data_IF_881364979299
#
_entry.id   IF_881364979299
#
_cell.length_a   1.000
_cell.length_b   1.000
_cell.length_c   1.000
_cell.angle_alpha   90.00
_cell.angle_beta   90.00
_cell.angle_gamma   90.00
#
_symmetry.space_group_name_H-M   'P 1'
#
loop_
_entity.id
_entity.type
_entity.pdbx_description
1 polymer ?
#
# COMPACT_ATOMS: atom_id res chain seq x y z
N UNK A 1 37.29 -14.18 -55.20
CA UNK A 1 37.85 -13.83 -54.00
C UNK A 1 36.63 -13.76 -52.67
N UNK A 2 35.89 -14.23 -52.46
CA UNK A 2 35.38 -14.91 -50.82
C UNK A 2 33.74 -14.20 -50.74
N UNK A 3 32.88 -14.57 -51.37
CA UNK A 3 31.77 -14.79 -50.36
C UNK A 3 31.48 -15.89 -48.91
N UNK A 4 31.39 -15.04 -48.50
CA UNK A 4 30.48 -15.51 -47.22
C UNK A 4 28.97 -15.14 -47.16
N UNK A 5 27.84 -15.97 -46.92
CA UNK A 5 28.37 -17.41 -46.00
C UNK A 5 27.09 -18.30 -46.18
N UNK A 6 26.28 -19.46 -46.34
CA UNK A 6 25.77 -20.06 -46.81
C UNK A 6 24.83 -20.52 -45.86
N UNK A 7 23.05 -20.70 -46.04
CA UNK A 7 22.27 -21.51 -45.29
C UNK A 7 22.73 -22.42 -45.46
N UNK A 8 22.17 -23.20 -44.12
CA UNK A 8 22.10 -24.54 -43.74
C UNK A 8 20.75 -25.20 -43.13
N UNK A 9 19.52 -25.65 -43.72
CA UNK A 9 18.91 -26.16 -42.62
C UNK A 9 18.34 -27.11 -41.93
N UNK A 10 18.00 -27.17 -40.70
CA UNK A 10 16.84 -27.87 -40.04
C UNK A 10 15.96 -28.00 -39.21
N UNK A 11 14.75 -28.14 -39.69
CA UNK A 11 13.32 -28.39 -38.81
C UNK A 11 13.67 -28.82 -37.55
N UNK A 12 12.27 -27.83 -36.20
CA UNK A 12 11.52 -28.92 -35.46
C UNK A 12 10.15 -27.84 -35.43
N UNK A 13 9.00 -28.03 -35.64
CA UNK A 13 7.91 -28.75 -35.02
C UNK A 13 7.54 -27.85 -34.85
N UNK A 14 5.90 -27.46 -35.14
CA UNK A 14 5.20 -26.15 -34.62
C UNK A 14 4.53 -27.32 -33.33
N UNK A 15 4.63 -26.59 -32.21
CA UNK A 15 3.32 -26.61 -31.20
C UNK A 15 2.87 -25.49 -31.00
N UNK A 16 1.86 -25.75 -31.77
CA UNK A 16 0.84 -24.84 -31.13
C UNK A 16 -0.07 -24.82 -30.15
N UNK A 17 0.75 -24.22 -28.78
CA UNK A 17 -0.20 -23.79 -27.56
C UNK A 17 -1.24 -22.49 -27.61
N UNK A 18 -2.37 -23.23 -27.61
CA UNK A 18 -3.45 -22.23 -27.69
C UNK A 18 -3.56 -21.55 -25.93
N UNK A 19 -4.41 -20.87 -25.85
CA UNK A 19 -4.82 -20.57 -24.49
C UNK A 19 -3.35 -19.81 -23.06
N UNK A 20 -3.16 -19.06 -23.64
CA UNK A 20 -3.25 -18.04 -22.71
C UNK A 20 -4.25 -17.77 -22.57
N UNK A 21 -5.40 -17.81 -21.32
CA UNK A 21 -6.43 -17.42 -21.11
C UNK A 21 -6.15 -16.13 -20.05
N UNK A 22 -6.53 -15.26 -20.54
CA UNK A 22 -6.57 -13.80 -19.97
C UNK A 22 -7.82 -13.75 -19.02
N UNK A 23 -8.40 -14.53 -18.19
CA UNK A 23 -8.87 -14.52 -17.26
C UNK A 23 -8.67 -13.43 -16.27
N UNK A 24 -8.38 -11.91 -16.52
CA UNK A 24 -8.33 -11.54 -15.00
C UNK A 24 -9.65 -11.13 -14.20
N UNK A 25 -9.71 -12.24 -13.62
CA UNK A 25 -10.92 -11.76 -12.74
C UNK A 25 -10.96 -10.16 -12.32
N UNK A 26 -12.14 -9.54 -12.92
CA UNK A 26 -12.60 -8.29 -12.63
C UNK A 26 -12.86 -8.36 -11.35
N UNK A 27 -12.68 -7.98 -10.34
CA UNK A 27 -13.47 -8.07 -8.96
C UNK A 27 -14.44 -7.00 -9.62
N UNK A 28 -16.17 -7.58 -8.92
CA UNK A 28 -16.82 -6.62 -9.10
C UNK A 28 -17.13 -6.09 -8.00
N UNK A 29 -18.30 -5.00 -8.63
CA UNK A 29 -18.28 -3.69 -7.49
C UNK A 29 -18.33 -3.93 -6.05
N UNK A 30 -17.69 -3.52 -5.40
CA UNK A 30 -17.25 -3.63 -3.22
C UNK A 30 -19.31 -2.87 -2.99
N UNK A 31 -20.17 -3.79 -3.30
CA UNK A 31 -21.61 -3.64 -2.94
C UNK A 31 -21.74 -3.20 -1.14
N UNK A 32 -21.48 -1.92 -1.18
CA UNK A 32 -21.41 -1.65 0.33
C UNK A 32 -22.94 -1.34 1.00
N UNK A 33 -23.81 -2.44 1.14
CA UNK A 33 -25.08 -1.78 1.12
C UNK A 33 -25.83 -1.27 2.63
N UNK A 34 -26.10 -0.19 2.43
CA UNK A 34 -27.03 0.62 3.26
C UNK A 34 -27.10 0.13 4.75
N UNK A 35 -26.12 1.24 5.38
CA UNK A 35 -27.04 1.81 6.71
C UNK A 35 -27.60 2.96 6.54
N UNK A 36 -29.47 3.04 6.84
CA UNK A 36 -29.96 3.87 6.87
C UNK A 36 -29.30 5.25 7.29
N UNK A 37 -29.60 6.19 5.89
CA UNK A 37 -29.12 7.67 6.32
C UNK A 37 -30.57 8.23 6.18
N UNK A 38 -31.02 8.46 7.55
CA UNK A 38 -32.26 8.83 8.48
C UNK A 38 -32.63 10.30 7.51
N UNK A 39 -34.18 10.38 7.42
CA UNK A 39 -34.78 11.56 6.35
C UNK A 39 -34.48 13.14 6.86
N UNK A 40 -33.80 13.51 5.72
CA UNK A 40 -33.91 14.95 5.23
C UNK A 40 -32.83 15.05 4.39
N UNK A 41 -33.15 15.18 3.38
CA UNK A 41 -32.85 15.84 2.27
C UNK A 41 -32.99 15.10 0.80
N UNK A 42 -34.09 16.01 0.16
CA UNK A 42 -34.79 15.88 -1.16
C UNK A 42 -33.39 15.69 -2.30
N UNK A 43 -32.17 15.10 -2.09
CA UNK A 43 -31.20 14.87 -3.41
C UNK A 43 -31.11 13.74 -3.76
N UNK A 44 -31.25 14.10 -5.43
CA UNK A 44 -31.79 12.81 -6.13
C UNK A 44 -29.84 12.38 -6.23
N UNK A 45 -30.62 10.99 -5.88
CA UNK A 45 -28.89 10.12 -5.88
C UNK A 45 -28.25 9.79 -7.41
N UNK A 46 -27.13 9.63 -7.57
CA UNK A 46 -26.38 9.57 -8.54
C UNK A 46 -25.99 8.18 -9.11
N UNK A 47 -26.43 7.35 -9.71
CA UNK A 47 -26.09 6.37 -10.86
C UNK A 47 -25.52 6.58 -12.09
N UNK A 48 -24.23 5.86 -11.71
CA UNK A 48 -23.81 6.29 -12.85
C UNK A 48 -23.19 4.34 -13.61
N UNK A 49 -23.59 4.54 -14.80
CA UNK A 49 -23.25 3.28 -15.53
C UNK A 49 -22.88 3.58 -16.56
N UNK A 50 -21.96 2.32 -17.12
CA UNK A 50 -20.80 2.20 -18.33
C UNK A 50 -20.38 1.20 -19.30
N UNK A 51 -21.82 1.16 -20.41
CA UNK A 51 -21.90 -0.41 -20.74
C UNK A 51 -20.54 -0.26 -21.94
N UNK A 52 -20.26 -0.95 -22.40
CA UNK A 52 -19.31 -1.84 -23.47
C UNK A 52 -18.35 -0.45 -23.55
N UNK A 53 -17.73 0.28 -22.59
CA UNK A 53 -16.97 1.03 -22.90
C UNK A 53 -15.54 0.94 -23.49
N UNK A 54 -14.91 1.46 -24.34
CA UNK A 54 -14.17 1.36 -25.02
C UNK A 54 -12.87 2.91 -25.13
N UNK A 55 -11.87 2.44 -24.96
CA UNK A 55 -10.64 3.67 -25.11
C UNK A 55 -9.85 3.39 -25.88
N UNK A 56 -9.93 4.26 -26.82
CA UNK A 56 -8.37 4.18 -28.10
C UNK A 56 -7.34 4.93 -28.14
N UNK A 57 -6.21 5.47 -28.42
CA UNK A 57 -5.61 6.79 -28.62
C UNK A 57 -5.10 6.03 -30.18
N UNK A 58 -5.41 7.24 -30.77
CA UNK A 58 -5.37 7.76 -32.34
C UNK A 58 -3.59 7.96 -32.36
N UNK A 59 -2.89 6.69 -32.93
CA UNK A 59 -1.36 7.53 -33.25
C UNK A 59 -1.10 8.00 -34.79
N UNK A 60 0.09 8.78 -34.87
CA UNK A 60 -0.04 9.60 -36.24
C UNK A 60 0.08 9.01 -37.72
N UNK A 61 0.32 7.44 -37.64
CA UNK A 61 1.28 6.89 -38.32
C UNK A 61 0.36 5.60 -39.04
N UNK A 62 0.30 4.57 -38.16
CA UNK A 62 -0.75 3.29 -38.72
C UNK A 62 -1.68 2.76 -37.71
N UNK A 63 -2.91 3.84 -36.48
CA UNK A 63 -3.45 2.64 -36.86
C UNK A 63 -4.18 3.10 -34.93
N UNK A 64 -5.49 3.34 -34.89
CA UNK A 64 -5.92 3.34 -33.21
C UNK A 64 -5.32 2.18 -31.96
N UNK A 65 -4.72 2.38 -31.22
CA UNK A 65 -4.37 1.60 -30.20
C UNK A 65 -5.65 1.27 -29.17
N UNK A 66 -6.07 0.15 -29.19
CA UNK A 66 -7.38 0.11 -27.58
C UNK A 66 -6.81 0.37 -26.17
N UNK A 67 -6.39 0.98 -25.30
CA UNK A 67 -5.95 0.77 -23.95
C UNK A 67 -7.48 -0.01 -23.15
N UNK A 68 -8.45 0.27 -23.38
CA UNK A 68 -9.71 -0.28 -22.75
C UNK A 68 -10.44 -0.93 -23.93
N UNK A 69 -10.65 -2.32 -23.39
CA UNK A 69 -12.45 -2.88 -24.66
C UNK A 69 -12.96 -3.04 -23.68
N UNK A 70 -14.21 -2.68 -24.18
CA UNK A 70 -15.75 -3.49 -23.78
C UNK A 70 -15.81 -3.40 -22.34
N UNK A 71 -15.47 -2.44 -21.91
CA UNK A 71 -15.66 -2.41 -20.06
C UNK A 71 -17.42 -2.04 -19.64
N UNK A 72 -17.88 -3.12 -18.88
CA UNK A 72 -19.29 -2.86 -18.67
C UNK A 72 -18.92 -3.03 -17.17
N UNK A 73 -19.58 -1.99 -16.07
CA UNK A 73 -20.13 -2.03 -14.94
C UNK A 73 -20.89 -0.64 -14.71
N UNK A 74 -21.18 -0.44 -13.17
CA UNK A 74 -22.02 0.38 -12.72
C UNK A 74 -21.41 0.85 -11.22
N UNK A 75 -21.60 2.14 -10.76
CA UNK A 75 -21.39 2.83 -9.80
C UNK A 75 -23.26 3.07 -8.81
N UNK A 76 -23.61 2.41 -7.63
CA UNK A 76 -24.35 2.98 -7.23
C UNK A 76 -24.20 4.35 -5.90
N UNK A 77 -25.25 5.07 -5.82
CA UNK A 77 -24.96 6.06 -4.73
C UNK A 77 -24.85 5.77 -3.43
N UNK A 78 -24.05 6.57 -2.88
CA UNK A 78 -23.41 6.15 -1.30
C UNK A 78 -22.31 5.04 -0.82
N UNK A 79 -22.05 4.39 -1.97
CA UNK A 79 -21.23 3.32 -1.92
C UNK A 79 -19.77 4.00 -2.39
N UNK A 80 -18.60 3.10 -2.26
CA UNK A 80 -17.23 3.74 -2.78
C UNK A 80 -16.55 2.49 -3.67
N UNK A 81 -16.59 2.77 -4.86
CA UNK A 81 -16.07 1.61 -5.67
C UNK A 81 -14.93 2.14 -5.78
N UNK A 82 -14.02 0.84 -5.31
CA UNK A 82 -12.73 0.72 -6.07
C UNK A 82 -12.60 0.43 -7.12
N UNK A 83 -11.41 0.83 -8.09
CA UNK A 83 -11.10 -0.01 -8.98
C UNK A 83 -9.30 -0.17 -9.08
N UNK A 84 -9.17 -1.35 -8.81
CA UNK A 84 -8.03 -2.46 -8.43
C UNK A 84 -7.28 -2.88 -10.14
N UNK A 85 -5.60 -2.61 -9.98
CA UNK A 85 -5.12 -3.73 -11.24
C UNK A 85 -3.68 -2.81 -11.18
N UNK A 86 -2.91 -3.23 -12.01
CA UNK A 86 -1.47 -3.07 -11.93
C UNK A 86 -0.92 -2.19 -12.63
N UNK A 87 -0.27 -1.67 -12.34
CA UNK A 87 0.14 -0.27 -13.36
C UNK A 87 0.20 -0.49 -14.63
N UNK A 88 -0.32 0.42 -15.29
CA UNK A 88 -0.26 0.46 -16.80
C UNK A 88 -1.80 -0.27 -17.34
N UNK A 89 -2.46 -0.70 -16.47
CA UNK A 89 -3.97 -1.82 -17.09
C UNK A 89 -5.40 -0.28 -17.59
N UNK A 90 -4.69 0.69 -17.65
CA UNK A 90 -5.90 1.85 -17.92
C UNK A 90 -7.17 2.17 -16.97
N UNK A 91 -6.57 2.31 -15.13
CA UNK A 91 -7.24 2.55 -14.84
C UNK A 91 -7.37 4.20 -14.35
N UNK A 92 -6.70 5.16 -14.31
CA UNK A 92 -6.76 6.65 -14.87
C UNK A 92 -7.30 6.90 -16.12
N UNK A 93 -6.87 5.79 -17.36
CA UNK A 93 -8.43 5.80 -18.62
C UNK A 93 -9.58 5.86 -18.04
N UNK A 94 -9.57 4.84 -17.30
CA UNK A 94 -11.07 4.40 -17.19
C UNK A 94 -11.98 5.89 -16.63
N UNK A 95 -11.10 5.98 -15.35
CA UNK A 95 -11.71 7.39 -14.45
C UNK A 95 -11.96 8.71 -15.20
N UNK A 96 -10.83 9.02 -15.92
CA UNK A 96 -11.04 10.07 -16.63
C UNK A 96 -11.99 9.64 -17.88
N UNK A 97 -11.93 8.80 -18.60
CA UNK A 97 -13.77 8.85 -19.43
C UNK A 97 -14.94 8.84 -18.88
N UNK A 98 -15.03 7.86 -17.25
CA UNK A 98 -15.85 8.24 -16.48
C UNK A 98 -16.05 9.66 -16.31
N UNK A 99 -15.03 10.27 -15.43
CA UNK A 99 -15.12 12.20 -15.76
C UNK A 99 -15.28 12.72 -16.78
N UNK A 100 -15.64 12.36 -18.13
CA UNK A 100 -15.46 13.44 -19.20
C UNK A 100 -14.66 14.00 -19.16
N UNK A 101 -13.26 13.74 -18.49
CA UNK A 101 -11.72 14.39 -18.61
C UNK A 101 -10.90 13.74 -19.85
N UNK A 102 -10.95 13.00 -21.19
CA UNK A 102 -10.34 12.22 -22.07
C UNK A 102 -9.75 13.55 -22.81
N UNK A 103 -8.63 13.47 -23.36
CA UNK A 103 -7.98 14.36 -24.04
C UNK A 103 -8.32 13.72 -25.17
N UNK A 104 -8.50 15.39 -26.56
CA UNK A 104 -8.45 15.33 -28.35
C UNK A 104 -7.78 14.02 -28.49
N UNK A 105 -6.90 13.31 -27.71
CA UNK A 105 -6.27 12.37 -28.50
C UNK A 105 -6.59 10.91 -28.33
N UNK A 106 -7.26 10.77 -27.37
CA UNK A 106 -8.16 9.41 -26.83
C UNK A 106 -9.09 9.38 -27.45
N UNK A 107 -10.21 8.49 -27.83
CA UNK A 107 -11.42 7.97 -29.00
C UNK A 107 -12.26 7.08 -27.86
N UNK A 108 -13.25 8.15 -27.02
CA UNK A 108 -14.43 7.09 -26.29
C UNK A 108 -14.79 6.38 -27.81
N UNK A 109 -15.37 5.09 -27.18
CA UNK A 109 -16.61 4.53 -27.75
C UNK A 109 -17.40 3.70 -26.92
N UNK A 110 -18.46 4.05 -26.99
CA UNK A 110 -19.15 2.97 -25.78
C UNK A 110 -20.73 4.09 -25.33
N UNK A 111 -20.94 3.71 -24.24
CA UNK A 111 -21.93 4.81 -23.42
C UNK A 111 -21.65 5.00 -21.81
N UNK A 112 -21.75 6.43 -21.44
CA UNK A 112 -21.84 6.73 -19.88
C UNK A 112 -22.76 6.89 -20.10
N UNK A 113 -23.55 6.91 -18.82
CA UNK A 113 -24.88 6.86 -18.67
C UNK A 113 -24.86 7.69 -16.84
N UNK A 114 -25.44 8.72 -16.79
CA UNK A 114 -26.09 9.39 -15.28
C UNK A 114 -27.57 8.85 -15.32
N UNK A 115 -27.81 8.77 -13.95
CA UNK A 115 -28.96 8.19 -14.09
C UNK A 115 -29.82 7.44 -15.11
N UNK A 116 -28.82 6.53 -16.18
CA UNK A 116 -29.53 6.17 -17.25
C UNK A 116 -29.64 7.04 -17.74
N UNK A 117 -29.08 8.28 -18.21
CA UNK A 117 -29.04 9.29 -19.66
C UNK A 117 -27.81 9.47 -19.66
N UNK A 118 -27.73 9.61 -21.21
CA UNK A 118 -26.27 10.27 -21.51
C UNK A 118 -26.06 11.80 -21.38
N UNK A 119 -26.38 12.07 -20.31
CA UNK A 119 -25.74 14.07 -19.54
C UNK A 119 -24.05 14.01 -19.64
N UNK A 120 -23.57 14.86 -19.91
CA UNK A 120 -22.52 15.68 -19.89
C UNK A 120 -22.13 15.97 -17.74
N UNK A 121 -21.22 15.24 -17.36
CA UNK A 121 -21.29 15.48 -16.29
C UNK A 121 -20.84 16.86 -15.73
N UNK A 122 -21.84 17.89 -15.40
CA UNK A 122 -21.78 19.46 -15.43
C UNK A 122 -20.55 19.68 -14.17
N UNK A 123 -20.35 20.83 -14.70
CA UNK A 123 -19.23 21.89 -13.56
C UNK A 123 -20.05 21.34 -11.80
N UNK A 124 -19.33 21.36 -11.02
CA UNK A 124 -20.25 21.23 -9.49
C UNK A 124 -21.18 19.66 -9.23
N UNK A 125 -21.36 19.01 -10.16
CA UNK A 125 -21.94 18.04 -10.22
C UNK A 125 -21.29 16.78 -9.79
N UNK A 126 -20.12 16.73 -9.88
CA UNK A 126 -18.95 15.99 -9.82
C UNK A 126 -17.57 16.69 -9.80
N UNK A 127 -16.62 16.32 -8.60
CA UNK A 127 -15.18 16.69 -8.85
C UNK A 127 -14.23 15.01 -9.26
N UNK A 128 -13.39 15.48 -9.15
CA UNK A 128 -12.04 15.13 -9.82
C UNK A 128 -10.86 15.34 -9.41
N UNK A 129 -9.87 14.51 -8.25
CA UNK A 129 -8.92 14.70 -7.45
C UNK A 129 -7.81 13.74 -8.61
N UNK A 130 -7.08 14.55 -9.14
CA UNK A 130 -5.96 13.78 -9.92
C UNK A 130 -4.57 13.54 -8.92
N UNK A 131 -4.10 12.10 -9.32
CA UNK A 131 -2.70 11.78 -8.82
C UNK A 131 -1.88 12.61 -8.19
N UNK A 132 -2.08 13.78 -9.39
CA UNK A 132 -0.62 14.82 -8.86
C UNK A 132 -1.76 15.88 -8.31
N UNK A 133 -0.96 16.27 -7.22
CA UNK A 133 -1.30 17.75 -6.52
C UNK A 133 -0.83 18.74 -7.25
N UNK A 134 -1.47 19.72 -8.23
CA UNK A 134 -1.50 20.46 -8.47
C UNK A 134 -2.13 22.00 -7.65
N UNK A 135 -1.18 22.49 -7.01
CA UNK A 135 -1.53 23.53 -6.21
C UNK A 135 -0.22 24.52 -6.35
N UNK A 136 -0.82 25.97 -6.02
CA UNK A 136 -0.03 27.16 -5.95
C UNK A 136 0.75 27.41 -4.98
N UNK A 137 2.48 26.79 -5.19
CA UNK A 137 3.10 26.78 -3.58
C UNK A 137 3.47 28.19 -2.95
N UNK A 138 2.59 29.29 -3.77
CA UNK A 138 3.36 30.67 -3.06
C UNK A 138 2.39 30.97 -2.26
N UNK A 139 0.62 30.21 -2.24
CA UNK A 139 0.05 30.95 -1.50
C UNK A 139 -0.40 29.81 -0.09
N UNK A 140 -0.94 30.39 0.83
CA UNK A 140 -1.01 29.73 1.92
C UNK A 140 -2.55 28.59 1.70
N UNK A 141 -2.73 28.08 2.65
CA UNK A 141 -3.66 27.00 2.64
C UNK A 141 -5.08 27.42 2.20
N UNK A 142 -4.97 28.64 3.54
CA UNK A 142 -6.19 29.27 3.62
C UNK A 142 -6.73 30.74 1.94
N UNK A 143 -5.40 31.08 1.50
CA UNK A 143 -5.95 31.83 0.65
C UNK A 143 -6.08 30.25 -0.81
N UNK A 144 -5.39 29.57 -1.21
CA UNK A 144 -6.07 29.02 -1.80
C UNK A 144 -7.11 28.14 -1.69
N UNK A 145 -7.55 27.35 -0.70
CA UNK A 145 -9.01 26.94 -0.66
C UNK A 145 -9.98 28.51 -0.70
N UNK A 146 -9.70 29.19 0.11
CA UNK A 146 -10.66 30.41 -0.43
C UNK A 146 -10.61 31.03 -1.92
N UNK A 147 -9.64 31.12 -2.96
CA UNK A 147 -9.63 31.06 -4.02
C UNK A 147 -10.77 30.14 -4.76
N UNK A 148 -10.15 29.11 -4.79
CA UNK A 148 -11.38 27.98 -5.13
C UNK A 148 -12.59 28.23 -4.94
N UNK A 149 -13.30 28.18 -3.42
CA UNK A 149 -14.25 28.81 -3.02
C UNK A 149 -14.89 29.81 -3.48
N UNK A 150 -14.29 30.94 -4.15
CA UNK A 150 -14.77 31.78 -4.76
C UNK A 150 -15.35 31.38 -6.32
N UNK A 151 -13.98 31.12 -7.20
CA UNK A 151 -14.49 30.37 -8.49
C UNK A 151 -15.20 29.07 -8.62
N UNK A 152 -15.32 28.29 -7.82
CA UNK A 152 -16.23 26.79 -7.91
C UNK A 152 -17.75 27.08 -7.40
N UNK A 153 -17.79 27.87 -6.47
CA UNK A 153 -19.37 27.98 -5.56
C UNK A 153 -20.01 28.88 -6.43
N UNK A 154 -21.19 28.98 -6.39
CA UNK A 154 -22.36 29.69 -7.40
C UNK A 154 -22.14 31.04 -6.83
N UNK A 155 -22.15 32.38 -7.58
CA UNK A 155 -22.97 33.71 -7.68
C UNK A 155 -23.64 33.93 -6.74
N UNK A 156 -24.56 33.45 -6.69
CA UNK A 156 -25.57 33.32 -5.93
C UNK A 156 -25.64 33.86 -4.42
N UNK A 157 -24.32 33.18 -4.05
CA UNK A 157 -23.60 32.89 -2.48
C UNK A 157 -23.12 34.00 -2.13
N UNK A 158 -23.80 34.59 -0.89
CA UNK A 158 -22.43 36.05 -0.53
C UNK A 158 -20.81 35.16 -0.23
N UNK A 159 -20.29 36.42 -0.68
CA UNK A 159 -18.74 36.36 -0.22
C UNK A 159 -18.32 36.02 1.04
N UNK A 160 -19.00 35.90 2.05
CA UNK A 160 -19.34 35.95 3.80
C UNK A 160 -19.37 34.52 3.51
N UNK A 161 -20.49 33.63 2.97
CA UNK A 161 -20.77 32.34 3.33
C UNK A 161 -19.87 31.87 2.37
N UNK A 162 -19.50 31.80 0.88
CA UNK A 162 -18.05 31.38 0.38
C UNK A 162 -16.87 31.16 1.49
N UNK A 163 -16.47 32.08 2.23
CA UNK A 163 -15.31 31.88 3.18
C UNK A 163 -15.89 30.90 4.56
N UNK A 164 -17.16 31.07 4.91
CA UNK A 164 -17.30 30.54 5.93
C UNK A 164 -17.27 28.59 5.70
N UNK A 165 -18.06 28.40 4.27
CA UNK A 165 -18.12 27.28 3.46
C UNK A 165 -16.48 26.69 3.73
N UNK A 166 -15.41 27.64 3.06
CA UNK A 166 -13.50 26.77 2.74
C UNK A 166 -13.05 26.81 4.56
N UNK A 167 -13.69 27.71 5.36
CA UNK A 167 -13.23 27.65 6.73
C UNK A 167 -13.99 26.20 7.51
N UNK A 168 -15.20 26.19 6.93
CA UNK A 168 -15.21 24.75 7.57
C UNK A 168 -14.90 23.34 6.61
N UNK A 169 -14.64 23.55 5.57
CA UNK A 169 -14.07 22.15 4.69
C UNK A 169 -12.95 22.01 5.18
N UNK A 170 -11.69 23.37 5.56
CA UNK A 170 -10.78 23.30 6.54
C UNK A 170 -10.15 22.47 7.82
N UNK A 171 -11.59 22.64 8.02
CA UNK A 171 -11.23 22.18 9.75
C UNK A 171 -12.10 20.48 9.37
N UNK A 172 -12.94 20.44 8.82
CA UNK A 172 -13.48 18.92 8.20
C UNK A 172 -12.16 17.93 7.89
N UNK A 173 -11.47 18.80 6.88
CA UNK A 173 -10.35 18.07 6.45
C UNK A 173 -8.97 18.49 7.55
N UNK A 174 -9.00 18.70 8.62
CA UNK A 174 -8.15 18.84 9.95
C UNK A 174 -6.86 19.32 9.31
N UNK A 175 -7.08 20.72 8.66
CA UNK A 175 -6.11 21.47 7.90
C UNK A 175 -6.32 22.89 8.81
N UNK A 176 -6.61 22.94 10.13
CA UNK A 176 -6.75 24.00 10.92
C UNK A 176 -5.78 24.64 11.53
N UNK A 177 -4.33 23.46 11.75
CA UNK A 177 -2.86 23.79 12.21
C UNK A 177 -2.40 24.63 11.04
N UNK A 178 -2.65 24.21 9.93
CA UNK A 178 -1.64 24.21 8.30
C UNK A 178 -2.51 25.62 8.09
N UNK A 179 -3.50 26.03 8.05
CA UNK A 179 -3.98 27.48 7.52
C UNK A 179 -3.48 28.15 7.45
N UNK A 180 -2.68 28.90 8.21
CA UNK A 180 -1.59 30.17 7.50
C UNK A 180 -0.30 29.72 7.53
N UNK A 181 0.15 28.48 6.98
CA UNK A 181 1.29 27.62 6.16
C UNK A 181 0.96 27.91 4.51
N UNK A 182 2.47 28.32 3.93
CA UNK A 182 2.56 28.53 2.42
C UNK A 182 2.78 27.01 2.07
N UNK A 183 1.73 26.66 1.11
CA UNK A 183 2.07 25.13 0.45
C UNK A 183 3.31 24.91 0.25
N UNK A 184 3.95 25.50 -0.29
CA UNK A 184 5.84 25.12 -0.68
C UNK A 184 6.03 24.40 -1.62
N UNK A 185 7.21 24.37 -2.32
CA UNK A 185 7.40 23.85 -3.65
C UNK A 185 8.89 23.24 -3.67
N UNK A 186 9.46 23.01 -4.90
CA UNK A 186 10.10 22.14 -5.23
C UNK A 186 11.77 23.07 -4.27
N UNK A 187 11.57 24.92 -4.32
CA UNK A 187 12.69 25.52 -3.52
C UNK A 187 11.96 26.06 -1.94
N UNK A 188 11.20 25.90 -1.44
CA UNK A 188 10.54 26.43 -0.27
C UNK A 188 10.07 25.17 0.20
N UNK A 189 10.40 25.23 1.37
CA UNK A 189 9.84 24.03 2.83
C UNK A 189 8.16 24.58 2.47
N UNK A 190 7.40 23.35 2.90
CA UNK A 190 6.07 24.41 2.98
C UNK A 190 5.37 23.19 3.63
N UNK A 191 4.47 22.47 3.42
CA UNK A 191 2.94 21.81 3.98
C UNK A 191 4.21 20.24 3.80
N UNK A 192 3.60 19.02 4.55
CA UNK A 192 3.92 17.81 4.80
C UNK A 192 3.02 16.85 3.36
N UNK A 193 3.55 15.93 2.32
CA UNK A 193 2.88 15.83 1.32
C UNK A 193 1.52 15.72 1.69
N UNK A 194 1.06 14.52 2.78
CA UNK A 194 -0.13 14.52 3.30
C UNK A 194 -1.03 15.54 3.66
N UNK A 195 -0.46 16.76 3.97
CA UNK A 195 -1.51 18.11 3.95
C UNK A 195 -1.31 18.36 3.10
N UNK A 196 -0.57 18.37 1.74
CA UNK A 196 -0.88 19.07 0.20
C UNK A 196 -1.58 18.18 -0.44
N UNK A 197 -1.65 16.77 -0.29
CA UNK A 197 -2.99 16.11 -0.71
C UNK A 197 -3.76 16.14 -0.16
N UNK A 198 -4.58 16.58 1.15
CA UNK A 198 -5.89 16.99 2.13
C UNK A 198 -5.93 18.23 1.69
N UNK A 199 -5.21 19.27 1.36
CA UNK A 199 -5.53 20.61 0.79
C UNK A 199 -6.11 20.14 -1.17
N UNK A 200 -5.58 19.14 -1.63
CA UNK A 200 -6.31 19.54 -3.46
C UNK A 200 -7.67 18.97 -3.26
N UNK A 201 -7.82 17.86 -2.34
CA UNK A 201 -8.99 17.31 -1.44
C UNK A 201 -9.77 18.01 -1.31
N UNK A 202 -9.40 18.78 -0.37
CA UNK A 202 -10.19 20.25 0.11
C UNK A 202 -11.01 20.80 -0.96
N UNK A 203 -10.20 20.96 -1.58
CA UNK A 203 -10.54 22.00 -2.77
C UNK A 203 -11.81 21.46 -3.53
N UNK A 204 -11.77 19.81 -4.13
CA UNK A 204 -12.93 19.38 -4.50
C UNK A 204 -13.85 18.71 -3.86
N UNK A 205 -13.93 18.77 -2.71
CA UNK A 205 -15.12 18.62 -1.95
C UNK A 205 -15.95 20.07 -1.51
N UNK A 206 -15.28 21.55 -1.79
CA UNK A 206 -15.92 22.38 -1.28
C UNK A 206 -17.43 22.50 -2.15
N UNK A 207 -17.24 22.38 -3.32
CA UNK A 207 -18.67 22.02 -4.34
C UNK A 207 -19.89 21.09 -3.61
N UNK A 208 -19.76 20.28 -2.70
CA UNK A 208 -20.18 19.11 -2.66
C UNK A 208 -20.63 18.27 -3.54
N UNK A 209 -19.67 17.56 -4.12
CA UNK A 209 -20.23 16.93 -5.44
C UNK A 209 -20.94 16.08 -5.32
N UNK A 210 -21.75 15.37 -6.03
CA UNK A 210 -22.42 14.50 -5.67
C UNK A 210 -21.98 13.00 -6.23
N UNK A 211 -21.12 13.00 -7.23
CA UNK A 211 -20.06 12.15 -7.54
C UNK A 211 -18.40 12.45 -7.23
N UNK A 212 -17.86 12.00 -6.77
CA UNK A 212 -15.91 11.88 -6.19
C UNK A 212 -15.62 11.66 -6.72
N UNK A 213 -14.47 11.84 -8.15
CA UNK A 213 -13.35 10.37 -8.55
C UNK A 213 -12.03 11.04 -7.80
N UNK A 214 -11.22 9.85 -7.31
CA UNK A 214 -10.11 10.21 -6.82
C UNK A 214 -9.07 9.26 -7.48
N UNK A 215 -8.30 9.68 -8.38
CA UNK A 215 -7.05 9.24 -8.83
C UNK A 215 -6.11 9.17 -8.20
N UNK A 216 -6.09 7.33 -7.30
CA UNK A 216 -4.79 7.58 -5.88
C UNK A 216 -4.83 8.25 -5.18
N UNK A 217 -5.62 8.55 -4.53
CA UNK A 217 -5.87 9.49 -3.69
C UNK A 217 -4.74 9.23 -2.00
N UNK A 218 -4.56 8.07 -2.28
CA UNK A 218 -3.42 7.77 -1.30
C UNK A 218 -1.70 7.66 -1.96
N UNK A 219 -1.62 7.91 -3.23
CA UNK A 219 -0.15 7.69 -3.77
C UNK A 219 0.64 8.50 -2.92
N UNK A 220 1.99 7.94 -2.80
CA UNK A 220 3.19 9.29 -2.37
C UNK A 220 3.05 9.37 -0.60
N UNK A 221 1.97 8.95 0.04
CA UNK A 221 1.78 9.22 1.09
C UNK A 221 2.15 7.88 2.47
N UNK A 222 2.72 8.51 3.79
CA UNK A 222 3.00 7.35 4.30
C UNK A 222 1.59 6.66 5.03
N UNK A 223 1.33 5.13 5.51
CA UNK A 223 -0.06 4.67 5.95
C UNK A 223 -0.85 5.34 6.79
N UNK A 224 0.31 6.15 7.70
CA UNK A 224 -1.06 7.19 8.85
C UNK A 224 -1.68 8.29 8.35
N UNK A 225 -0.90 8.82 6.99
CA UNK A 225 -1.54 9.92 6.22
C UNK A 225 -2.69 9.24 4.99
N UNK A 226 -2.40 8.34 4.50
CA UNK A 226 -3.02 7.34 3.88
C UNK A 226 -4.66 7.26 4.64
N UNK A 227 -4.43 6.31 5.86
CA UNK A 227 -5.41 6.41 6.69
C UNK A 227 -6.38 7.65 6.69
N UNK A 228 -5.71 8.96 7.42
CA UNK A 228 -6.49 9.62 7.80
C UNK A 228 -7.21 10.31 6.53
N UNK A 229 -6.70 10.79 5.36
CA UNK A 229 -7.34 11.18 3.90
C UNK A 229 -8.34 9.93 3.79
N UNK A 230 -8.45 8.62 3.41
CA UNK A 230 -9.43 7.45 3.21
C UNK A 230 -10.48 7.45 4.20
N UNK A 231 -9.78 7.78 5.65
CA UNK A 231 -10.96 8.43 6.84
C UNK A 231 -11.87 9.07 6.40
N UNK A 232 -11.26 10.35 6.09
CA UNK A 232 -11.76 12.02 5.89
C UNK A 232 -13.27 12.00 4.75
N UNK A 233 -12.48 10.78 3.80
CA UNK A 233 -13.35 10.96 2.30
C UNK A 233 -14.39 10.13 2.94
N UNK A 234 -14.48 8.82 3.60
CA UNK A 234 -15.17 7.54 3.84
C UNK A 234 -16.01 8.03 5.06
N UNK A 235 -15.11 8.69 5.98
CA UNK A 235 -15.92 8.94 7.18
C UNK A 235 -17.20 10.38 6.97
N UNK A 236 -17.73 10.54 5.48
CA UNK A 236 -18.68 10.58 5.34
C UNK A 236 -20.07 9.36 5.93
N UNK A 237 -19.40 8.45 6.01
CA UNK A 237 -19.90 6.81 6.70
C UNK A 237 -19.10 6.93 8.29
N UNK A 238 -19.81 6.92 9.03
CA UNK A 238 -19.55 7.11 10.55
C UNK A 238 -19.01 5.77 10.98
N UNK A 239 -18.05 5.62 11.32
CA UNK A 239 -17.59 4.38 12.38
C UNK A 239 -16.09 4.58 13.25
N UNK A 240 -16.15 5.42 14.39
CA UNK A 240 -15.30 6.13 15.55
C UNK A 240 -14.16 4.57 16.03
N UNK A 241 -14.78 3.18 15.91
CA UNK A 241 -14.70 2.24 16.68
C UNK A 241 -13.56 1.32 15.38
N UNK A 242 -13.13 1.66 14.02
CA UNK A 242 -12.71 1.02 12.98
C UNK A 242 -11.74 1.98 13.01
N UNK A 243 -11.35 3.02 13.51
CA UNK A 243 -10.05 3.91 13.59
C UNK A 243 -9.27 3.56 14.75
N UNK A 244 -9.93 3.88 16.24
CA UNK A 244 -9.41 3.17 16.84
C UNK A 244 -8.74 1.62 16.98
N UNK A 245 -9.36 0.78 16.34
CA UNK A 245 -8.57 -0.45 16.14
C UNK A 245 -7.43 -0.45 15.17
N UNK A 246 -8.25 0.06 14.36
CA UNK A 246 -6.49 0.59 13.36
C UNK A 246 -5.19 1.40 14.10
N UNK A 247 -5.12 2.00 14.54
CA UNK A 247 -4.81 2.98 15.33
C UNK A 247 -3.52 2.20 16.82
N UNK A 248 -4.69 1.59 17.04
CA UNK A 248 -4.22 0.37 18.24
C UNK A 248 -3.38 -0.97 17.53
N UNK A 249 -3.96 -1.46 16.32
CA UNK A 249 -3.15 -2.19 15.96
C UNK A 249 -1.91 -1.82 15.01
N UNK A 250 -1.35 -0.21 14.83
CA UNK A 250 -0.50 0.23 14.13
C UNK A 250 0.75 0.72 15.35
N UNK A 251 0.48 0.61 16.48
CA UNK A 251 0.81 0.72 17.95
C UNK A 251 1.59 -0.27 18.23
N UNK A 252 0.99 -0.99 18.08
CA UNK A 252 0.84 -2.43 18.75
C UNK A 252 2.37 -3.11 17.52
N UNK A 253 2.09 -2.84 16.39
CA UNK A 253 2.74 -3.26 15.06
C UNK A 253 4.42 -2.69 15.46
N UNK A 254 4.60 -1.34 15.64
CA UNK A 254 5.16 -0.50 16.27
C UNK A 254 6.44 -0.89 17.33
N UNK A 255 5.49 -1.41 18.47
CA UNK A 255 6.14 -1.98 19.28
C UNK A 255 6.58 -3.07 18.93
N UNK A 256 5.94 -3.82 18.24
CA UNK A 256 6.79 -5.17 18.37
C UNK A 256 7.85 -5.37 17.30
N UNK A 257 7.93 -4.26 16.10
CA UNK A 257 9.57 -4.23 15.62
C UNK A 257 10.22 -3.10 16.24
N UNK A 258 9.93 -2.62 17.19
CA UNK A 258 11.21 -2.03 17.82
C UNK A 258 11.51 -2.77 18.65
N UNK A 259 11.27 -3.72 19.48
CA UNK A 259 11.42 -5.35 20.26
C UNK A 259 12.46 -6.10 19.43
N UNK A 260 11.79 -6.46 18.12
CA UNK A 260 12.40 -7.54 17.82
C UNK A 260 13.80 -6.77 16.89
N UNK A 261 14.15 -5.70 17.05
CA UNK A 261 15.46 -4.64 16.40
C UNK A 261 15.78 -4.55 17.69
N UNK A 262 15.60 -4.45 18.33
CA UNK A 262 15.65 -4.54 20.04
C UNK A 262 16.70 -5.84 20.01
N UNK A 263 16.19 -6.89 20.53
CA UNK A 263 16.62 -8.61 19.91
C UNK A 263 17.88 -8.51 19.05
N UNK A 264 17.50 -8.45 17.89
CA UNK A 264 18.63 -8.39 16.93
C UNK A 264 19.85 -7.45 17.60
N UNK A 265 19.74 -6.46 18.08
CA UNK A 265 20.77 -5.18 18.10
C UNK A 265 21.30 -6.27 19.44
N UNK A 266 20.97 -6.78 20.23
CA UNK A 266 21.65 -7.62 21.36
C UNK A 266 22.51 -8.40 21.01
N UNK A 267 22.59 -9.37 19.86
CA UNK A 267 23.01 -10.50 19.71
C UNK A 267 24.31 -10.09 18.44
N UNK A 268 23.76 -9.08 17.83
CA UNK A 268 24.81 -8.62 16.50
C UNK A 268 26.18 -7.74 16.89
N UNK A 269 27.55 -7.71 16.75
CA UNK A 269 28.41 -6.88 17.51
C UNK A 269 28.52 -5.10 16.43
N UNK A 270 27.47 -5.56 15.42
CA UNK A 270 27.68 -4.31 14.94
C UNK A 270 25.95 -3.66 14.13
N UNK A 271 26.06 -2.47 14.62
CA UNK A 271 24.94 -1.72 14.28
C UNK A 271 23.95 -2.12 12.99
N UNK A 272 24.93 -1.63 11.88
CA UNK A 272 24.94 -2.03 10.17
C UNK A 272 24.58 -3.20 10.00
N UNK A 273 25.16 -4.41 10.68
CA UNK A 273 24.75 -5.55 10.98
C UNK A 273 23.39 -6.08 11.38
N UNK A 274 23.61 -5.43 12.21
CA UNK A 274 21.80 -5.55 13.08
C UNK A 274 20.60 -5.11 11.97
N UNK A 275 20.70 -3.54 11.39
CA UNK A 275 20.04 -3.55 10.27
C UNK A 275 19.68 -4.24 9.08
N UNK A 276 20.40 -4.89 8.73
CA UNK A 276 20.73 -5.74 7.49
C UNK A 276 19.70 -7.04 8.22
N UNK A 277 20.45 -7.31 9.03
CA UNK A 277 19.86 -9.03 9.58
C UNK A 277 18.24 -8.65 10.29
N UNK A 278 17.75 -7.59 11.27
CA UNK A 278 16.85 -7.24 11.25
C UNK A 278 15.93 -7.01 10.45
N UNK A 279 15.96 -6.17 9.15
CA UNK A 279 15.38 -5.81 7.64
C UNK A 279 15.42 -7.39 7.26
N UNK A 280 16.04 -8.09 7.12
CA UNK A 280 15.92 -9.26 6.21
C UNK A 280 14.77 -10.43 7.16
N UNK A 281 15.09 -10.44 8.72
CA UNK A 281 14.08 -11.43 9.60
C UNK A 281 12.19 -10.57 9.12
N UNK A 282 12.35 -9.33 9.15
CA UNK A 282 10.90 -8.65 8.87
C UNK A 282 10.67 -9.29 7.29
N UNK A 283 11.75 -9.02 6.83
CA UNK A 283 10.90 -9.53 5.18
C UNK A 283 10.37 -11.00 5.24
N UNK A 284 11.44 -11.60 6.01
CA UNK A 284 11.11 -12.70 6.33
C UNK A 284 9.53 -13.48 6.69
N UNK A 285 9.27 -12.81 8.03
CA UNK A 285 7.92 -12.32 8.33
C UNK A 285 6.72 -12.06 7.70
N UNK A 286 6.97 -10.72 6.86
CA UNK A 286 5.88 -10.53 6.27
C UNK A 286 5.76 -11.41 4.97
N UNK A 287 6.58 -12.15 4.51
CA UNK A 287 6.63 -13.17 3.28
C UNK A 287 5.58 -14.15 4.19
N UNK A 288 5.98 -14.82 5.38
CA UNK A 288 5.45 -15.70 5.82
C UNK A 288 3.86 -15.30 6.42
N UNK A 289 3.54 -14.20 6.38
CA UNK A 289 2.49 -13.33 7.71
C UNK A 289 1.86 -13.33 6.43
N UNK A 290 1.45 -13.62 5.30
CA UNK A 290 0.26 -13.72 4.14
C UNK A 290 0.45 -12.26 3.16
N UNK A 291 1.29 -11.39 3.44
CA UNK A 291 0.77 -9.97 2.45
C UNK A 291 1.09 -10.58 1.17
N UNK A 292 1.82 -11.21 1.08
CA UNK A 292 2.45 -11.45 -0.69
C UNK A 292 1.75 -13.06 -0.92
N UNK A 293 1.85 -13.29 -0.43
CA UNK A 293 0.68 -15.16 -1.22
C UNK A 293 0.03 -15.49 0.18
N UNK A 294 -1.28 -16.00 -0.35
CA UNK A 294 -2.02 -16.47 0.48
C UNK A 294 -1.44 -17.92 2.04
N UNK A 295 -1.96 -18.50 2.44
CA UNK A 295 -1.18 -19.34 3.21
C UNK A 295 -1.12 -20.65 2.57
N UNK A 296 -2.15 -21.17 1.59
CA UNK A 296 -2.28 -22.26 1.18
C UNK A 296 -0.90 -22.21 -0.51
N UNK A 297 -0.67 -21.02 -0.88
CA UNK A 297 0.30 -21.14 -1.68
C UNK A 297 1.75 -21.36 -1.37
N UNK A 298 1.71 -21.46 -0.37
CA UNK A 298 3.19 -21.25 0.87
C UNK A 298 3.98 -22.87 0.57
N UNK A 299 5.30 -23.04 0.16
CA UNK A 299 5.79 -24.68 0.11
C UNK A 299 5.70 -24.80 1.57
N UNK A 300 5.09 -26.22 1.92
CA UNK A 300 4.75 -27.01 3.03
C UNK A 300 5.78 -27.09 4.07
N UNK A 301 6.87 -27.04 3.87
CA UNK A 301 7.81 -27.94 4.74
C UNK A 301 8.99 -26.85 5.95
N UNK A 302 9.12 -25.56 5.35
CA UNK A 302 9.57 -24.96 6.53
C UNK A 302 9.28 -23.50 6.69
N UNK A 303 8.16 -23.03 5.85
CA UNK A 303 7.94 -21.98 5.31
C UNK A 303 5.89 -21.54 5.76
N UNK A 304 5.48 -22.98 6.02
CA UNK A 304 4.29 -22.42 6.53
C UNK A 304 3.82 -22.81 7.74
N UNK A 305 4.41 -23.20 8.85
CA UNK A 305 3.96 -23.45 10.36
C UNK A 305 4.84 -22.90 11.37
N UNK A 306 6.31 -22.46 11.36
CA UNK A 306 6.97 -22.27 12.33
C UNK A 306 6.97 -20.56 12.04
N UNK A 307 7.19 -20.01 10.65
CA UNK A 307 6.92 -18.73 10.46
C UNK A 307 5.52 -17.75 10.18
N UNK A 308 4.64 -18.50 9.85
CA UNK A 308 3.09 -17.91 9.88
C UNK A 308 3.09 -17.76 10.90
N UNK A 309 2.56 -18.22 12.40
CA UNK A 309 2.40 -18.37 13.44
C UNK A 309 3.80 -17.50 14.32
N UNK A 310 4.84 -16.96 14.25
CA UNK A 310 5.75 -16.81 14.44
C UNK A 310 5.59 -14.90 14.10
N UNK A 311 4.93 -15.01 12.72
CA UNK A 311 4.79 -13.31 12.30
C UNK A 311 3.89 -12.79 12.85
N UNK A 312 3.78 -11.52 13.60
CA UNK A 312 2.84 -10.64 13.66
C UNK A 312 2.10 -10.20 13.38
N UNK A 313 2.72 -9.92 11.79
CA UNK A 313 2.25 -9.20 10.42
C UNK A 313 0.53 -10.42 10.21
N UNK A 314 0.67 -11.53 10.15
CA UNK A 314 -0.75 -12.49 10.02
C UNK A 314 -1.34 -12.00 11.28
N UNK A 315 -1.11 -12.19 12.31
CA UNK A 315 -2.35 -11.00 13.69
C UNK A 315 -3.01 -10.06 12.91
N UNK A 316 -1.79 -9.03 12.68
CA UNK A 316 -2.83 -7.57 12.11
C UNK A 316 -2.83 -7.65 11.35
N UNK A 317 -3.05 -8.52 9.92
CA UNK A 317 -3.78 -8.09 9.26
C UNK A 317 -5.15 -9.09 9.30
N UNK A 318 -5.12 -10.31 9.82
CA UNK A 318 -5.97 -10.90 10.38
C UNK A 318 -7.48 -10.20 11.04
N UNK A 319 -6.28 -9.30 11.99
CA UNK A 319 -7.46 -8.18 12.48
C UNK A 319 -7.76 -7.06 11.78
N UNK A 320 -6.75 -6.50 10.95
CA UNK A 320 -7.49 -5.36 10.19
C UNK A 320 -8.51 -6.04 9.20
N UNK A 321 -8.46 -7.26 8.65
CA UNK A 321 -9.28 -7.32 7.25
C UNK A 321 -10.86 -7.71 8.67
N UNK A 322 -10.92 -8.52 9.25
CA UNK A 322 -11.59 -8.34 10.27
C UNK A 322 -12.70 -7.33 10.58
N UNK A 323 -12.02 -6.47 10.88
CA UNK A 323 -12.33 -5.17 11.48
C UNK A 323 -12.94 -4.14 10.56
N UNK A 324 -12.57 -4.26 9.25
CA UNK A 324 -13.18 -3.65 7.78
C UNK A 324 -14.72 -4.44 7.65
N UNK A 325 -14.10 -5.78 6.93
CA UNK A 325 -15.18 -6.99 6.79
C UNK A 325 -16.44 -7.51 7.57
N UNK A 326 -16.39 -7.16 8.69
CA UNK A 326 -17.21 -7.76 9.83
C UNK A 326 -18.07 -6.61 10.08
N UNK A 327 -19.53 -7.77 9.50
CA UNK A 327 -21.08 -7.05 9.54
C UNK A 327 -21.24 -6.33 8.39
N UNK A 328 -20.45 -6.62 6.93
CA UNK A 328 -20.95 -6.09 5.96
C UNK A 328 -21.24 -7.38 5.16
N UNK A 329 -22.41 -7.16 4.12
CA UNK A 329 -23.33 -7.75 3.13
C UNK A 329 -22.78 -7.15 1.61
N UNK A 330 -22.45 -8.01 0.48
CA UNK A 330 -22.17 -8.03 -0.68
C UNK A 330 -23.43 -8.72 -1.47
N UNK A 331 -24.00 -8.00 -1.99
CA UNK A 331 -24.92 -8.67 -3.37
C UNK A 331 -23.88 -9.39 -3.94
N UNK A 332 -24.46 -10.50 -4.42
CA UNK A 332 -23.56 -11.32 -5.65
C UNK A 332 -24.10 -10.47 -6.98
N UNK A 333 -23.08 -10.02 -7.74
CA UNK A 333 -23.86 -9.57 -9.06
C UNK A 333 -23.71 -10.68 -9.78
N UNK A 334 -24.90 -11.04 -10.88
CA UNK A 334 -25.18 -12.23 -11.68
C UNK A 334 -23.84 -12.32 -12.61
N UNK A 335 -23.32 -13.10 -12.40
CA UNK A 335 -22.32 -13.63 -13.19
C UNK A 335 -22.44 -15.26 -12.98
N UNK A 336 -23.07 -16.28 -14.12
CA UNK A 336 -23.31 -17.47 -14.11
C UNK A 336 -23.89 -18.18 -13.16
N UNK A 337 -24.74 -17.85 -12.70
CA UNK A 337 -25.76 -18.66 -11.42
C UNK A 337 -27.12 -17.82 -11.22
N UNK A 338 -27.83 -18.82 -11.07
CA UNK A 338 -29.29 -18.57 -11.16
C UNK A 338 -29.69 -17.94 -9.48
N UNK A 339 -28.82 -18.16 -8.68
CA UNK A 339 -29.32 -18.01 -6.95
C UNK A 339 -28.97 -16.18 -6.58
N UNK A 340 -30.07 -15.81 -6.05
CA UNK A 340 -30.28 -14.50 -5.21
C UNK A 340 -29.84 -14.51 -3.69
N UNK A 341 -28.31 -14.77 -3.79
CA UNK A 341 -27.62 -14.80 -2.14
C UNK A 341 -26.21 -13.56 -2.20
N UNK A 342 -26.86 -13.14 -1.02
CA UNK A 342 -25.84 -12.28 -0.23
C UNK A 342 -24.18 -12.74 -0.01
N UNK A 343 -23.49 -12.29 -0.30
CA UNK A 343 -22.15 -12.82 0.43
C UNK A 343 -21.94 -11.80 1.64
N UNK A 344 -21.85 -12.62 2.87
CA UNK A 344 -21.39 -12.16 3.68
C UNK A 344 -19.91 -11.73 3.83
N UNK A 345 -19.47 -10.42 4.62
CA UNK A 345 -17.89 -10.10 4.17
C UNK A 345 -17.59 -11.36 5.36
N UNK A 346 -17.85 -12.31 6.33
CA UNK A 346 -17.22 -13.23 6.72
C UNK A 346 -17.56 -14.13 5.97
N UNK A 347 -18.05 -14.65 4.65
CA UNK A 347 -17.76 -15.29 3.61
C UNK A 347 -16.81 -14.67 2.88
N UNK A 348 -16.33 -13.86 2.82
CA UNK A 348 -15.28 -13.06 1.91
C UNK A 348 -13.98 -13.29 2.73
N UNK A 349 -13.99 -13.08 4.01
CA UNK A 349 -12.97 -13.73 5.01
C UNK A 349 -12.48 -14.97 4.76
N UNK A 350 -13.15 -15.83 4.70
CA UNK A 350 -13.23 -17.17 4.84
C UNK A 350 -12.59 -17.81 3.74
N UNK A 351 -13.09 -17.28 2.25
CA UNK A 351 -12.94 -18.03 1.18
C UNK A 351 -12.20 -17.22 0.09
N UNK A 352 -12.27 -16.00 0.13
CA UNK A 352 -11.32 -14.82 -0.75
C UNK A 352 -9.72 -14.46 0.54
N UNK A 353 -9.96 -14.52 1.77
CA UNK A 353 -8.63 -14.12 2.49
C UNK A 353 -7.92 -15.08 2.98
N UNK A 354 -8.66 -16.71 3.28
CA UNK A 354 -8.86 -17.46 3.91
C UNK A 354 -8.10 -17.29 5.82
N UNK A 355 -8.89 -16.13 5.97
CA UNK A 355 -8.82 -15.72 7.06
C UNK A 355 -9.67 -16.65 8.22
N UNK A 356 -8.65 -16.82 9.45
CA UNK A 356 -9.12 -17.75 10.80
C UNK A 356 -10.12 -16.66 11.35
N UNK A 357 -11.50 -17.43 10.98
CA UNK A 357 -12.68 -17.05 11.91
C UNK A 357 -12.98 -17.35 13.07
N UNK A 358 -11.90 -18.80 13.70
CA UNK A 358 -12.11 -19.09 14.72
C UNK A 358 -12.48 -18.04 16.22
N UNK A 359 -11.50 -17.33 16.26
CA UNK A 359 -11.84 -15.52 17.15
C UNK A 359 -11.93 -14.77 16.57
N UNK A 360 -12.18 -13.72 17.71
CA UNK A 360 -12.58 -12.22 17.16
C UNK A 360 -11.63 -11.67 16.92
N UNK A 361 -11.78 -9.96 16.47
CA UNK A 361 -10.85 -9.03 15.90
C UNK A 361 -9.52 -8.79 17.22
N UNK A 362 -10.83 -8.63 18.42
CA UNK A 362 -9.93 -8.33 19.59
C UNK A 362 -9.17 -9.31 20.39
N UNK A 363 -9.14 -10.75 19.72
CA UNK A 363 -8.20 -11.62 20.43
C UNK A 363 -7.11 -11.65 19.40
N UNK A 364 -7.34 -10.62 18.00
CA UNK A 364 -5.91 -10.93 17.34
C UNK A 364 -4.75 -9.45 17.89
N UNK A 365 -5.85 -8.70 18.58
CA UNK A 365 -5.14 -7.64 19.13
C UNK A 365 -4.68 -7.65 20.58
N UNK A 366 -5.30 -8.78 20.96
CA UNK A 366 -4.62 -9.03 22.61
C UNK A 366 -3.79 -10.04 22.08
N UNK A 367 -3.49 -10.83 20.92
CA UNK A 367 -2.09 -11.26 21.11
C UNK A 367 -1.07 -10.73 20.63
N UNK A 368 -0.99 -9.96 19.68
CA UNK A 368 -0.22 -8.85 19.42
C UNK A 368 0.66 -8.02 21.19
N UNK A 369 -0.54 -7.39 21.95
CA UNK A 369 0.51 -6.95 22.71
C UNK A 369 1.21 -7.88 23.77
N UNK A 370 0.74 -9.42 23.77
CA UNK A 370 1.03 -10.32 24.68
C UNK A 370 2.60 -10.82 23.85
N UNK A 371 2.22 -10.69 22.38
CA UNK A 371 3.97 -11.02 21.28
C UNK A 371 4.89 -9.99 21.49
N UNK A 372 4.11 -8.62 22.20
CA UNK A 372 5.32 -7.41 22.10
C UNK A 372 5.51 -7.97 23.61
N UNK A 373 4.65 -8.49 24.86
CA UNK A 373 5.75 -8.38 26.10
C UNK A 373 6.61 -10.11 25.94
N UNK A 374 6.50 -10.69 25.26
CA UNK A 374 7.13 -11.75 25.43
C UNK A 374 8.35 -11.21 24.73
N UNK A 375 8.23 -10.86 23.63
CA UNK A 375 9.66 -10.04 23.30
C UNK A 375 10.38 -8.85 24.14
N UNK A 376 9.86 -8.54 24.16
CA UNK A 376 10.64 -7.75 25.63
C UNK A 376 10.98 -8.53 26.72
N UNK A 377 10.47 -9.48 27.07
CA UNK A 377 11.24 -10.32 28.29
C UNK A 377 12.33 -11.03 27.53
N UNK A 378 12.02 -12.28 26.42
CA UNK A 378 13.13 -12.41 25.17
C UNK A 378 14.20 -11.39 25.21
N UNK A 379 14.27 -10.25 24.88
CA UNK A 379 15.47 -9.44 25.34
C UNK A 379 15.95 -9.19 26.32
N UNK A 380 15.30 -9.18 27.40
CA UNK A 380 15.62 -9.43 28.81
C UNK A 380 16.75 -9.95 29.02
N UNK A 381 16.48 -11.44 28.52
CA UNK A 381 17.04 -12.74 28.70
C UNK A 381 18.08 -12.60 27.86
N UNK A 382 17.78 -12.56 26.75
CA UNK A 382 19.39 -12.03 25.82
C UNK A 382 20.17 -11.60 26.59
N UNK A 383 20.32 -10.34 26.68
CA UNK A 383 20.65 -9.18 27.66
C UNK A 383 21.52 -9.51 28.68
N UNK A 384 21.03 -10.19 29.54
CA UNK A 384 20.90 -11.17 30.32
C UNK A 384 22.14 -12.43 30.50
N UNK A 385 21.81 -13.04 29.68
CA UNK A 385 23.08 -14.06 29.06
C UNK A 385 23.96 -13.87 28.70
N UNK A 386 23.92 -12.65 27.49
CA UNK A 386 24.87 -11.87 26.91
C UNK A 386 25.92 -11.06 28.05
N UNK A 387 25.67 -10.56 28.78
CA UNK A 387 26.55 -10.33 30.19
C UNK A 387 26.74 -10.99 30.85
N UNK A 388 27.03 -12.51 31.25
CA UNK A 388 27.28 -13.15 32.13
C UNK A 388 27.74 -14.18 31.10
N UNK A 389 27.75 -14.54 29.46
CA UNK A 389 28.67 -15.01 29.03
C UNK A 389 30.10 -14.40 28.11
N UNK A 390 29.88 -12.74 28.54
CA UNK A 390 30.99 -11.93 28.06
C UNK A 390 32.10 -12.00 29.00
N UNK A 391 32.23 -12.44 30.00
CA UNK A 391 33.39 -12.67 30.98
C UNK A 391 33.83 -13.88 30.57
N UNK A 392 32.75 -15.14 30.61
CA UNK A 392 33.24 -16.37 30.29
C UNK A 392 33.65 -16.58 29.00
N UNK A 393 33.31 -15.99 28.06
CA UNK A 393 33.66 -16.25 26.62
C UNK A 393 35.53 -15.63 26.77
N UNK A 394 35.18 -14.63 27.47
CA UNK A 394 36.80 -13.67 27.39
C UNK A 394 37.74 -14.68 28.60
N UNK A 395 37.55 -15.20 29.22
CA UNK A 395 38.29 -16.29 29.88
C UNK A 395 38.56 -17.62 29.09
N UNK A 396 37.82 -18.71 28.23
CA UNK A 396 38.01 -19.16 27.41
C UNK A 396 38.83 -19.29 26.27
N UNK A 397 38.55 -17.57 25.64
CA UNK A 397 39.75 -17.29 24.39
C UNK A 397 41.41 -17.06 25.17
N UNK A 398 40.74 -16.55 26.63
CA UNK A 398 42.14 -16.30 27.06
C UNK A 398 43.23 -17.80 27.40
N UNK A 399 42.27 -18.70 27.62
CA UNK A 399 42.78 -20.10 28.08
C UNK A 399 43.49 -20.65 26.94
N UNK A 400 42.85 -20.67 25.82
CA UNK A 400 42.91 -21.33 24.22
C UNK A 400 44.39 -20.38 23.74
N UNK A 401 44.65 -19.17 24.07
CA UNK A 401 45.78 -18.50 23.89
C UNK A 401 46.50 -18.88 24.44
N UNK A 402 46.82 -19.40 25.68
CA UNK A 402 47.94 -19.58 26.74
C UNK A 402 48.26 -20.81 26.43
N UNK A 403 47.32 -21.79 26.03
CA UNK A 403 47.42 -23.43 25.34
C UNK A 403 48.11 -22.85 24.31
N UNK A 404 47.87 -22.03 22.94
CA UNK A 404 48.33 -21.88 21.40
C UNK A 404 50.25 -21.45 21.61
N UNK A 405 50.04 -21.09 23.21
CA UNK A 405 51.53 -20.22 23.41
C UNK A 405 52.53 -20.93 24.02
N UNK A 406 51.74 -22.32 24.84
CA UNK A 406 52.47 -23.37 25.36
C UNK A 406 53.31 -24.23 24.50
N UNK A 407 52.17 -24.84 23.42
CA UNK A 407 52.74 -25.65 22.28
C UNK A 407 54.07 -25.26 21.46
N UNK A 408 54.29 -23.52 21.39
CA UNK A 408 54.94 -23.17 20.64
C UNK A 408 56.71 -22.87 21.50
N UNK A 409 56.89 -23.31 22.47
CA UNK A 409 57.53 -23.13 23.50
C UNK A 409 58.74 -24.41 24.01
N UNK A 410 58.50 -25.32 23.09
CA UNK A 410 58.97 -26.68 22.79
C UNK A 410 59.68 -27.32 21.63
N UNK A 411 60.46 -26.77 21.22
CA UNK A 411 61.31 -27.99 20.38
C UNK A 411 62.94 -28.39 21.11
N UNK A 412 62.91 -29.67 21.50
CA UNK A 412 64.00 -30.07 21.80
C UNK A 412 64.57 -30.91 20.32
N UNK A 413 66.14 -30.13 20.15
CA UNK A 413 67.30 -30.93 19.44
C UNK A 413 66.55 -31.55 17.93
N UNK A 414 67.37 -31.22 17.18
CA UNK A 414 68.78 -31.25 16.37
C UNK A 414 69.49 -30.71 15.56
N UNK A 415 70.49 -30.74 15.69
CA UNK A 415 71.54 -30.68 14.67
C UNK A 415 71.32 -29.53 13.55
N UNK A 416 72.47 -28.30 13.68
CA UNK A 416 73.58 -27.91 12.29
C UNK A 416 73.80 -28.72 11.37
N UNK A 417 74.00 -28.12 9.97
CA UNK A 417 74.80 -26.68 9.73
C UNK A 417 74.09 -25.65 8.26
N UNK A 418 74.25 -24.80 7.81
CA UNK A 418 75.14 -23.93 6.76
C UNK A 418 74.32 -24.04 5.60
N UNK A 419 73.66 -23.26 4.89
CA UNK A 419 74.24 -22.24 3.70
C UNK A 419 73.16 -21.21 3.08
N UNK A 420 74.25 -20.26 2.98
CA UNK A 420 74.08 -18.98 1.64
C UNK A 420 72.86 -18.95 1.24
N UNK A 421 72.33 -17.50 1.00
CA UNK A 421 71.30 -17.45 -0.27
C UNK A 421 70.64 -15.85 0.12
N UNK A 422 71.06 -14.90 -0.04
CA UNK A 422 70.72 -13.68 -1.01
C UNK A 422 69.16 -12.57 -0.45
N UNK A 423 69.84 -11.52 -0.34
CA UNK A 423 69.09 -10.28 -0.04
C UNK A 423 67.86 -10.67 -1.64
N UNK A 424 66.62 -9.92 -1.54
CA UNK A 424 66.32 -8.51 -2.22
C UNK A 424 65.03 -8.95 -2.40
N UNK A 425 64.13 -7.69 -2.12
CA UNK A 425 63.35 -6.49 -2.85
C UNK A 425 61.60 -7.11 -2.95
N UNK A 426 60.57 -6.45 -2.12
CA UNK A 426 59.65 -5.63 -2.96
C UNK A 426 58.64 -6.19 -1.53
N UNK A 427 58.36 -5.63 -0.48
CA UNK A 427 57.01 -4.59 -0.88
C UNK A 427 55.61 -5.30 -1.25
N UNK A 428 54.75 -5.04 -0.41
CA UNK A 428 53.41 -5.29 -0.26
C UNK A 428 52.75 -5.11 0.63
N UNK A 429 52.29 -4.00 0.84
CA UNK A 429 50.96 -3.17 0.19
C UNK A 429 49.96 -3.97 1.83
N UNK A 430 49.61 -3.16 2.56
CA UNK A 430 48.29 -3.26 3.61
C UNK A 430 47.23 -3.53 2.46
N UNK A 431 46.02 -4.72 2.36
CA UNK A 431 44.69 -3.87 2.28
C UNK A 431 44.16 -5.14 3.82
#
# INVERSE_FOLDING_TARGET
MDTASGLGSRKAETLVDPECDCHGAVLGPLVLDSMHVGPKSNRRAIWLTWPDVWVTVGDHEDGCVPILQGLTGFAQPGEVLAIMGPSGCGKSTLLDALAGRLDSKRRLSGQILVNGRKEPLAYGTSAYVTQDDVLTSTLTVKEAVYFSAQLQLPDTMAPSEKKQRAEATIKEMGLHDAAGTRIGGWGNKGLSNGQRRRVSICMEILTRPKLLFLDEPTSGLDSAASYYVMRRIVGLAKQHYHFLYFTTTLFACMMLVESLMMIVASVVPSFLMGLTVGSGIQGLMILGGGFFRLPHDLPKVFWRDPLYYLSFNKYAFHGLFKNEFEGLTFPKDLACSAQNGSISGEDVLKDIWQVEMRYTKWTDLAILFEMALVYRLIFFGVLKTTETLKPIVKEIMSARRRQKGQDSVNPSRASLPESEGNNSVAQGWCL
#
